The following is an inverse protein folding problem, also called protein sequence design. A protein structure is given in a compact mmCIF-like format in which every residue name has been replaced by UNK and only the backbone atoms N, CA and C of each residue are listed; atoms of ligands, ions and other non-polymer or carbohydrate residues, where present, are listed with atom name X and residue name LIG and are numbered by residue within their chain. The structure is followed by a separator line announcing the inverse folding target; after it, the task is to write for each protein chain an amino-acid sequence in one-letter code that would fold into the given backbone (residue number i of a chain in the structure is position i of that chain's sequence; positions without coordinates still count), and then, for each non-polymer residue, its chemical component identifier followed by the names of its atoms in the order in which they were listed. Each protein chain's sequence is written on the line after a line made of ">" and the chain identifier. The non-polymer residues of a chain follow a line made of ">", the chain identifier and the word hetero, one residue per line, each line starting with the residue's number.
data_IF_302867097598
#
_entry.id   IF_302867097598
#
_cell.length_a   1.000
_cell.length_b   1.000
_cell.length_c   1.000
_cell.angle_alpha   90.00
_cell.angle_beta   90.00
_cell.angle_gamma   90.00
#
_symmetry.space_group_name_H-M   'P 1'
#
loop_
_entity.id
_entity.type
_entity.pdbx_description
1 polymer ?
#
# COMPACT_ATOMS: atom_id res chain seq x y z
N UNK A 1 2.17 -14.43 -6.28
CA UNK A 1 1.90 -13.11 -6.50
C UNK A 1 0.15 -13.87 -5.36
N UNK A 2 -0.09 -12.96 -4.57
CA UNK A 2 -1.21 -13.20 -3.66
C UNK A 2 -2.43 -13.31 -4.42
N UNK A 3 -3.51 -14.39 -4.44
CA UNK A 3 -4.67 -14.09 -5.05
C UNK A 3 -5.21 -12.89 -4.24
N UNK A 4 -5.97 -11.92 -5.36
CA UNK A 4 -6.34 -10.14 -4.70
C UNK A 4 -7.74 -10.71 -3.85
N UNK A 5 -8.27 -11.41 -3.60
CA UNK A 5 -9.36 -11.78 -2.23
C UNK A 5 -8.85 -12.01 -0.84
N UNK A 6 -7.33 -12.72 -0.98
CA UNK A 6 -6.37 -12.35 -0.12
C UNK A 6 -5.84 -11.27 0.57
N UNK A 7 -5.35 -10.26 -0.22
CA UNK A 7 -5.08 -9.56 0.59
C UNK A 7 -6.32 -8.09 0.36
N UNK A 8 -7.54 -7.95 -0.32
CA UNK A 8 -8.62 -7.35 0.08
C UNK A 8 -8.95 -7.92 1.91
N UNK A 9 -8.83 -8.85 1.86
CA UNK A 9 -9.66 -9.95 3.44
C UNK A 9 -8.30 -9.25 4.44
N UNK A 10 -7.02 -9.10 4.51
CA UNK A 10 -6.19 -8.20 5.10
C UNK A 10 -6.52 -6.71 5.12
N UNK A 11 -6.61 -6.23 4.47
CA UNK A 11 -6.34 -4.61 4.18
C UNK A 11 -7.74 -3.93 4.07
N UNK A 12 -8.36 -3.73 5.74
CA UNK A 12 -9.41 -2.64 5.77
C UNK A 12 -8.47 -1.66 5.12
N UNK A 13 -9.25 -1.30 4.39
CA UNK A 13 -9.20 0.33 3.69
C UNK A 13 -10.49 1.01 3.95
N UNK A 14 -10.40 2.10 4.78
CA UNK A 14 -11.22 3.00 4.66
C UNK A 14 -11.23 3.89 2.96
N UNK A 15 -12.62 4.51 3.13
CA UNK A 15 -13.02 5.32 1.35
C UNK A 15 -11.80 6.16 1.20
N UNK A 16 -11.53 7.02 1.69
CA UNK A 16 -9.96 8.14 1.49
C UNK A 16 -9.10 7.38 1.28
N UNK A 17 -8.23 6.37 2.03
CA UNK A 17 -7.06 5.77 1.69
C UNK A 17 -7.57 4.66 0.67
N UNK A 18 -8.74 4.63 -0.50
CA UNK A 18 -8.74 3.79 -1.26
C UNK A 18 -8.34 4.65 -2.54
N UNK A 19 -8.90 5.80 -2.09
CA UNK A 19 -8.88 7.13 -3.14
C UNK A 19 -7.60 7.56 -3.49
N UNK A 20 -6.59 7.69 -2.37
CA UNK A 20 -5.44 7.75 -2.27
C UNK A 20 -4.72 7.04 -2.94
N UNK A 21 -4.65 5.35 -2.89
CA UNK A 21 -4.17 4.52 -3.66
C UNK A 21 -4.48 4.19 -5.47
N UNK A 22 -5.35 4.44 -5.20
CA UNK A 22 -6.10 4.85 -7.01
C UNK A 22 -5.18 5.81 -7.59
N UNK A 23 -5.05 6.87 -6.73
CA UNK A 23 -4.36 8.29 -7.58
C UNK A 23 -2.90 8.00 -7.60
N UNK A 24 -2.13 7.36 -6.63
CA UNK A 24 -1.18 7.07 -6.26
C UNK A 24 -0.62 5.92 -7.42
N UNK A 25 -1.56 5.17 -8.02
CA UNK A 25 -1.15 4.10 -8.32
C UNK A 25 -1.18 4.48 -10.16
N UNK A 26 -2.03 5.17 -10.51
CA UNK A 26 -2.05 6.56 -11.50
C UNK A 26 -0.76 7.00 -11.69
N UNK A 27 -0.10 8.21 -10.49
CA UNK A 27 0.51 9.06 -10.71
C UNK A 27 2.14 8.26 -10.97
N UNK A 28 2.33 7.02 -10.10
CA UNK A 28 3.28 6.40 -10.44
C UNK A 28 3.81 5.17 -11.16
N UNK A 29 2.62 4.78 -12.23
CA UNK A 29 2.08 4.04 -12.99
C UNK A 29 2.38 2.39 -12.37
N UNK A 30 1.85 2.28 -10.99
CA UNK A 30 2.28 0.76 -10.58
C UNK A 30 1.58 -0.13 -11.21
N UNK A 31 2.57 -0.84 -11.21
CA UNK A 31 2.12 -2.59 -11.66
C UNK A 31 1.14 -3.18 -10.70
N UNK A 32 0.22 -3.95 -11.31
CA UNK A 32 -0.72 -4.60 -10.11
C UNK A 32 0.18 -5.64 -8.52
N UNK A 33 1.23 -5.67 -9.05
CA UNK A 33 2.62 -6.22 -8.64
C UNK A 33 3.00 -5.20 -6.81
N UNK A 34 2.92 -3.72 -7.70
CA UNK A 34 3.62 -2.76 -6.95
C UNK A 34 2.16 -1.94 -6.19
N UNK A 35 1.01 -2.37 -6.68
CA UNK A 35 -0.23 -2.19 -6.74
C UNK A 35 -0.44 -2.85 -4.68
N UNK A 36 -0.10 -4.45 -4.98
CA UNK A 36 -0.20 -5.41 -4.08
C UNK A 36 1.07 -5.15 -2.57
N UNK A 37 2.40 -4.52 -3.20
CA UNK A 37 3.44 -4.65 -2.22
C UNK A 37 2.69 -3.12 -1.48
N UNK A 38 2.66 -2.18 -2.20
CA UNK A 38 1.93 -1.06 -1.73
C UNK A 38 1.11 -1.12 -0.34
N UNK A 39 -0.01 -2.15 -0.52
CA UNK A 39 -1.03 -2.13 0.40
C UNK A 39 -0.70 -3.34 1.59
N UNK A 40 0.53 -4.76 1.23
CA UNK A 40 1.13 -5.20 2.24
C UNK A 40 2.04 -4.40 3.23
N UNK A 41 3.08 -3.01 2.75
CA UNK A 41 3.58 -2.60 3.40
C UNK A 41 2.82 -1.75 3.97
N UNK A 42 1.85 -1.07 3.50
CA UNK A 42 0.70 0.11 4.37
C UNK A 42 -0.18 -0.91 5.38
N UNK A 43 -0.09 -2.33 5.34
CA UNK A 43 -0.76 -2.76 6.30
C UNK A 43 0.19 -3.43 7.52
N UNK A 44 1.36 -3.63 7.11
CA UNK A 44 2.36 -3.88 7.94
C UNK A 44 2.63 -2.05 9.38
N UNK A 45 2.83 -1.48 8.07
CA UNK A 45 2.82 0.11 9.10
C UNK A 45 1.51 -0.28 9.87
N UNK A 46 0.53 -0.04 9.46
CA UNK A 46 -0.54 -0.39 10.23
C UNK A 46 -0.59 -1.05 11.49
N UNK A 47 -0.29 -2.35 11.43
CA UNK A 47 -0.28 -3.33 12.38
C UNK A 47 0.92 -2.93 13.05
N UNK A 48 2.26 -2.13 13.45
CA UNK A 48 3.08 -0.92 14.25
C UNK A 48 2.72 -0.19 14.76
N UNK A 49 1.31 0.30 14.17
CA UNK A 49 0.85 1.46 14.80
C UNK A 49 -0.73 1.13 15.60
N UNK A 50 -0.64 -0.06 15.68
CA UNK A 50 -2.01 -0.58 16.45
C UNK A 50 -3.16 -0.30 15.86
N UNK A 51 -3.11 0.00 14.14
CA UNK A 51 -4.26 0.14 13.67
C UNK A 51 -5.09 -0.94 12.89
N UNK A 52 -6.31 -1.14 13.41
CA UNK A 52 -6.92 -1.98 12.59
C UNK A 52 -7.49 -1.76 11.16
N UNK A 53 -6.77 -0.48 10.91
CA UNK A 53 -7.37 -0.01 9.26
C UNK A 53 -6.73 0.22 8.81
N UNK A 54 -6.45 0.20 7.47
CA UNK A 54 -4.85 1.20 6.90
C UNK A 54 -5.44 2.31 6.49
N UNK A 55 -5.12 3.14 7.12
CA UNK A 55 -5.82 4.79 7.34
C UNK A 55 -4.39 5.66 5.75
N UNK A 56 -4.78 7.00 5.43
CA UNK A 56 -3.99 7.62 4.57
C UNK A 56 -2.03 7.84 4.96
N UNK A 57 -2.28 7.85 5.96
CA UNK A 57 -1.09 7.95 6.69
C UNK A 57 -0.54 6.32 6.38
N UNK A 58 -0.43 5.48 6.56
CA UNK A 58 0.00 4.14 6.27
C UNK A 58 0.64 3.93 4.61
N UNK A 59 -0.40 4.06 4.21
CA UNK A 59 -0.52 4.31 2.60
C UNK A 59 0.58 5.29 2.06
N UNK A 60 0.90 6.57 2.70
CA UNK A 60 1.25 7.61 2.16
C UNK A 60 2.94 7.06 3.09
N UNK A 61 2.96 6.49 3.81
CA UNK A 61 4.33 6.44 4.24
C UNK A 61 5.00 4.87 3.32
N UNK A 62 4.19 4.03 2.96
CA UNK A 62 4.75 2.98 2.07
C UNK A 62 4.97 3.29 0.73
N UNK A 63 4.71 4.42 0.07
CA UNK A 63 4.68 5.22 -1.02
C UNK A 63 5.87 5.62 -0.99
N UNK A 64 5.99 6.18 0.02
CA UNK A 64 7.60 6.73 0.16
C UNK A 64 8.84 6.13 0.23
N UNK A 65 8.59 4.95 0.97
CA UNK A 65 9.46 3.73 1.20
C UNK A 65 9.75 3.25 -0.68
N UNK A 66 8.52 3.55 -1.83
CA UNK A 66 8.99 3.00 -2.75
C UNK A 66 9.70 4.00 -3.43
N UNK A 67 9.56 5.70 -3.27
CA UNK A 67 10.03 6.62 -4.15
C UNK A 67 11.85 6.78 -3.15
N UNK A 68 11.95 6.07 -2.40
CA UNK A 68 13.33 6.10 -1.94
C UNK A 68 14.42 4.91 -2.30
N UNK A 69 14.24 4.19 -3.01
CA UNK A 69 14.00 3.19 -3.67
C UNK A 69 14.74 1.98 -2.41
N UNK A 70 14.16 2.01 -1.45
CA UNK A 70 14.49 0.93 -0.05
C UNK A 70 13.77 0.14 -0.63
N UNK A 71 13.00 -0.35 -1.38
CA UNK A 71 12.04 -1.43 -1.50
C UNK A 71 11.92 -1.50 -3.22
N UNK A 72 11.88 -0.87 -3.46
CA UNK A 72 11.97 -1.46 -5.29
C UNK A 72 13.28 -2.07 -5.71
N UNK A 73 13.50 -3.18 -5.87
CA UNK A 73 14.24 -3.96 -5.52
C UNK A 73 14.98 -3.88 -7.21
N UNK A 74 15.98 -4.00 -6.85
CA UNK A 74 16.72 -2.96 -8.34
C UNK A 74 16.52 -2.02 -9.30
N UNK A 75 18.01 -0.82 -8.82
CA UNK A 75 18.04 -0.25 -9.86
C UNK A 75 18.98 -0.99 -10.69
#
# INVERSE_FOLDING_TARGET
>A
HLPGKKIEALCRIDADSQKLLISAARRFSLSARGYDKVLLIARTIADLDESETIATSHLAEALQYRTSGIFDGVR
#
